data_IF_668662402685
#
_entry.id   IF_668662402685
#
_cell.length_a   1.000
_cell.length_b   1.000
_cell.length_c   1.000
_cell.angle_alpha   90.00
_cell.angle_beta   90.00
_cell.angle_gamma   90.00
#
_symmetry.space_group_name_H-M   'P 1'
#
loop_
_entity.id
_entity.type
_entity.pdbx_description
1 polymer ?
#
# COMPACT_ATOMS: atom_id res chain seq x y z
N UNK A 1 5.97 -5.89 -17.58
CA UNK A 1 6.23 -6.72 -16.36
C UNK A 1 5.82 -7.37 -15.40
N UNK A 2 6.67 -8.33 -14.85
CA UNK A 2 6.38 -8.73 -13.56
C UNK A 2 5.69 -8.33 -12.04
N UNK A 3 6.16 -6.86 -12.21
CA UNK A 3 5.18 -5.83 -11.11
C UNK A 3 4.33 -5.30 -11.16
N UNK A 4 3.67 -4.79 -12.95
CA UNK A 4 2.55 -4.12 -12.92
C UNK A 4 1.52 -5.50 -12.47
N UNK A 5 1.72 -6.42 -12.63
CA UNK A 5 0.74 -7.45 -11.85
C UNK A 5 0.77 -7.43 -10.19
N UNK A 6 2.06 -7.36 -9.68
CA UNK A 6 1.81 -7.34 -7.95
C UNK A 6 1.21 -6.46 -7.18
N UNK A 7 1.08 -4.59 -7.90
CA UNK A 7 0.44 -3.55 -7.28
C UNK A 7 -0.56 -3.73 -7.94
N UNK A 8 -1.00 -4.32 -8.98
CA UNK A 8 -2.47 -4.56 -9.88
C UNK A 8 -3.04 -5.78 -9.01
N UNK A 9 -2.57 -6.84 -8.73
CA UNK A 9 -2.87 -7.79 -7.86
C UNK A 9 -3.36 -7.89 -6.53
N UNK A 10 -2.57 -6.80 -5.63
CA UNK A 10 -3.37 -6.12 -4.33
C UNK A 10 -4.63 -5.01 -5.13
N UNK A 11 -4.09 -4.47 -5.73
CA UNK A 11 -5.74 -3.68 -6.00
C UNK A 11 -7.20 -4.52 -6.10
N UNK A 12 -6.47 -5.71 -7.47
CA UNK A 12 -7.74 -6.49 -7.57
C UNK A 12 -7.98 -7.60 -6.67
N UNK A 13 -7.13 -8.05 -5.85
CA UNK A 13 -7.55 -8.82 -4.98
C UNK A 13 -8.61 -7.46 -3.86
N UNK A 14 -7.85 -5.86 -2.87
CA UNK A 14 -8.68 -5.65 -2.27
C UNK A 14 -10.12 -5.42 -3.05
N UNK A 15 -10.48 -4.81 -4.55
CA UNK A 15 -11.84 -4.78 -5.32
C UNK A 15 -11.78 -6.34 -5.49
N UNK A 16 -11.83 -7.57 -5.61
CA UNK A 16 -12.56 -8.44 -5.67
C UNK A 16 -12.97 -9.24 -4.18
N UNK A 17 -11.92 -8.68 -3.55
CA UNK A 17 -12.76 -8.99 -1.96
C UNK A 17 -13.28 -7.91 -1.27
N UNK A 18 -13.42 -7.33 -2.17
CA UNK A 18 -14.68 -5.96 -1.54
C UNK A 18 -13.93 -5.03 -0.07
N UNK A 19 -12.73 -5.11 -0.17
CA UNK A 19 -11.90 -4.62 1.56
C UNK A 19 -11.57 -3.08 1.07
N UNK A 20 -12.69 -2.27 1.53
CA UNK A 20 -12.27 -1.42 1.52
C UNK A 20 -10.92 -0.60 2.37
N UNK A 21 -10.87 0.54 1.20
CA UNK A 21 -9.58 1.28 1.05
C UNK A 21 -9.79 2.59 0.80
N UNK A 22 -8.97 3.36 1.35
CA UNK A 22 -8.43 4.97 0.86
C UNK A 22 -7.25 5.38 0.72
N UNK A 23 -7.37 5.94 -0.41
CA UNK A 23 -5.68 6.64 -0.71
C UNK A 23 -5.86 7.88 -1.18
N UNK A 24 -5.17 9.06 -0.02
CA UNK A 24 -5.59 10.41 -0.19
C UNK A 24 -3.52 10.83 -0.18
N UNK A 25 -3.33 11.74 -0.97
CA UNK A 25 -2.21 12.73 -1.13
C UNK A 25 -2.31 14.16 -0.84
N UNK A 26 -1.68 14.22 0.29
CA UNK A 26 -1.23 15.91 1.03
C UNK A 26 0.36 16.40 1.05
N UNK A 27 0.17 17.18 -0.24
CA UNK A 27 1.61 17.63 -0.26
C UNK A 27 2.09 16.91 -1.31
N UNK A 28 3.26 15.81 -0.80
CA UNK A 28 4.04 14.93 -1.23
C UNK A 28 3.82 13.59 -0.54
N UNK A 29 3.40 13.66 0.25
CA UNK A 29 2.79 12.26 1.16
C UNK A 29 1.49 11.42 0.67
N UNK A 30 1.66 10.02 -0.01
CA UNK A 30 0.64 9.30 0.13
C UNK A 30 0.03 8.56 1.01
N UNK A 31 -1.29 8.66 2.03
CA UNK A 31 -1.53 8.19 2.69
C UNK A 31 -2.60 6.93 1.87
N UNK A 32 -2.29 5.97 2.67
CA UNK A 32 -3.14 4.57 2.16
C UNK A 32 -3.78 3.86 3.53
N UNK A 33 -5.01 3.56 3.26
CA UNK A 33 -5.74 3.32 4.44
C UNK A 33 -6.41 1.79 3.93
N UNK A 34 -6.24 0.51 5.00
CA UNK A 34 -6.59 -0.65 4.01
C UNK A 34 -7.55 -1.55 5.23
N UNK A 35 -8.69 -1.59 5.22
CA UNK A 35 -9.71 -2.16 6.24
C UNK A 35 -10.07 -3.66 6.08
N UNK A 36 -8.91 -4.42 6.37
CA UNK A 36 -8.90 -5.99 5.69
C UNK A 36 -10.12 -7.13 6.30
N UNK A 37 -9.68 -6.95 7.79
CA UNK A 37 -11.08 -7.50 8.62
C UNK A 37 -10.39 -9.19 8.93
N UNK A 38 -8.67 -9.32 8.51
CA UNK A 38 -8.77 -10.68 8.67
C UNK A 38 -7.67 -10.86 10.18
N UNK A 39 -7.65 -9.84 10.67
CA UNK A 39 -6.68 -10.33 11.92
C UNK A 39 -4.95 -9.99 11.79
N UNK A 40 -4.24 -9.66 12.93
CA UNK A 40 -3.31 -8.56 13.06
C UNK A 40 -2.20 -9.56 12.13
N UNK A 41 -2.43 -10.80 11.84
CA UNK A 41 -1.18 -11.44 11.04
C UNK A 41 -1.47 -11.05 9.58
N UNK A 42 -2.59 -10.64 9.56
CA UNK A 42 -2.75 -10.25 7.98
C UNK A 42 -2.11 -9.00 7.70
N UNK A 43 -2.86 -8.23 8.77
CA UNK A 43 -2.19 -6.66 8.66
C UNK A 43 -0.33 -6.95 8.85
N UNK A 44 0.09 -8.03 8.95
CA UNK A 44 1.66 -7.79 9.46
C UNK A 44 2.38 -8.41 8.03
N UNK A 45 1.23 -9.11 6.99
CA UNK A 45 1.58 -9.97 5.86
C UNK A 45 1.86 -8.55 4.83
N UNK A 46 0.30 -7.78 4.97
CA UNK A 46 -0.18 -6.88 4.28
C UNK A 46 1.65 -5.78 4.02
N UNK A 47 1.52 -5.07 5.61
CA UNK A 47 3.11 -4.49 5.99
C UNK A 47 4.10 -5.20 5.16
N UNK A 48 4.26 -6.48 4.96
CA UNK A 48 5.99 -6.58 4.69
C UNK A 48 5.49 -6.49 2.65
N UNK A 49 4.57 -6.96 2.84
CA UNK A 49 3.87 -6.78 0.76
C UNK A 49 4.16 -5.69 0.57
N UNK A 50 3.76 -4.90 1.26
CA UNK A 50 3.90 -3.06 0.79
C UNK A 50 5.61 -2.94 1.55
N UNK A 51 5.74 -3.10 1.78
CA UNK A 51 7.35 -2.67 2.10
C UNK A 51 8.58 -3.23 0.98
N UNK A 52 8.38 -4.31 0.65
CA UNK A 52 9.00 -5.00 -0.49
C UNK A 52 8.68 -4.28 -1.90
N UNK A 53 7.31 -3.75 -2.10
CA UNK A 53 7.03 -3.09 -3.04
C UNK A 53 7.62 -1.71 -3.17
N UNK A 54 7.36 -1.04 -1.92
CA UNK A 54 8.08 0.66 -2.26
C UNK A 54 9.80 0.41 -2.00
N UNK A 55 10.18 -0.21 -1.35
CA UNK A 55 11.70 -0.27 -1.43
C UNK A 55 12.04 -0.88 -2.92
N UNK A 56 11.48 -1.55 -3.75
CA UNK A 56 12.16 -1.67 -4.93
C UNK A 56 12.03 -0.76 -5.74
N UNK A 57 10.34 -0.12 -5.44
CA UNK A 57 10.69 1.33 -6.96
C UNK A 57 11.00 2.51 -6.90
N UNK A 58 11.41 2.75 -5.19
CA UNK A 58 11.49 3.32 -4.77
C UNK A 58 13.03 3.28 -3.45
N UNK A 59 14.53 3.10 -3.52
CA UNK A 59 14.96 2.86 -2.58
C UNK A 59 15.57 3.74 -1.84
N UNK A 60 15.56 3.45 -0.74
CA UNK A 60 16.00 3.97 0.75
C UNK A 60 14.14 5.21 0.78
N UNK A 61 13.22 4.69 0.61
CA UNK A 61 11.75 5.27 1.21
C UNK A 61 11.63 4.86 2.03
N UNK A 62 11.10 6.39 3.19
CA UNK A 62 11.01 6.43 4.39
C UNK A 62 9.71 6.05 4.62
N UNK A 63 8.86 4.78 4.64
CA UNK A 63 7.81 4.01 4.56
C UNK A 63 7.35 4.29 6.23
N UNK A 64 5.89 5.20 6.59
CA UNK A 64 5.46 4.58 7.95
C UNK A 64 4.21 3.89 7.80
N UNK A 65 4.26 2.85 9.01
CA UNK A 65 2.92 2.16 9.20
C UNK A 65 2.37 2.40 10.56
N UNK A 66 1.25 2.30 10.40
CA UNK A 66 0.50 2.49 11.79
C UNK A 66 -0.49 0.68 11.38
N UNK A 67 -0.45 0.20 12.54
CA UNK A 67 -1.28 -1.48 12.23
C UNK A 67 -1.85 -1.82 13.37
N UNK A 68 -3.37 -1.70 13.24
CA UNK A 68 -4.08 -2.26 14.12
C UNK A 68 -4.46 -3.78 13.45
N UNK A 69 -5.45 -4.46 14.33
CA UNK A 69 -6.11 -5.75 14.19
C UNK A 69 -6.30 -6.11 12.78
N UNK A 70 -6.97 -4.96 12.21
CA UNK A 70 -8.31 -5.24 10.59
C UNK A 70 -8.06 -3.86 9.86
N UNK A 71 -6.77 -3.50 10.17
CA UNK A 71 -6.40 -2.03 9.50
C UNK A 71 -5.16 -1.99 9.47
N UNK A 72 -4.16 -1.69 8.36
CA UNK A 72 -3.44 -1.23 8.09
C UNK A 72 -2.94 0.51 7.66
N UNK A 73 -2.53 1.50 8.15
CA UNK A 73 -2.66 2.64 7.68
C UNK A 73 -0.72 2.53 7.40
N UNK A 74 -0.60 3.58 6.48
CA UNK A 74 0.73 3.32 5.39
C UNK A 74 0.79 4.89 4.92
N UNK A 75 1.82 5.66 5.51
CA UNK A 75 2.52 6.86 4.77
C UNK A 75 3.59 6.78 4.09
N UNK A 76 3.87 7.37 2.73
CA UNK A 76 5.00 7.15 1.83
C UNK A 76 5.15 8.36 1.25
N UNK A 77 6.14 8.95 1.15
CA UNK A 77 6.74 10.12 0.76
C UNK A 77 6.86 10.12 -1.26
N UNK A 78 5.68 9.62 -1.65
CA UNK A 78 6.53 9.42 -3.12
C UNK A 78 6.18 10.58 -4.23
N UNK A 79 5.58 11.93 -3.29
CA UNK A 79 5.69 12.93 -4.38
C UNK A 79 4.30 12.95 -4.86
N UNK A 80 3.84 14.88 -5.22
CA UNK A 80 2.64 14.71 -5.45
C UNK A 80 2.07 14.60 -7.09
N UNK A 81 3.38 14.06 -7.89
CA UNK A 81 3.43 13.57 -9.38
C UNK A 81 3.23 12.35 -9.10
N UNK A 82 3.25 11.56 -8.22
CA UNK A 82 3.50 9.92 -8.28
C UNK A 82 2.21 8.95 -9.15
N UNK A 83 2.47 8.75 -9.99
CA UNK A 83 1.00 7.93 -10.35
C UNK A 83 2.10 5.87 -10.48
N UNK A 84 1.18 5.25 -10.36
CA UNK A 84 1.75 4.04 -10.04
C UNK A 84 1.09 3.23 -11.52
N UNK A 85 0.39 3.91 -12.45
CA UNK A 85 0.26 3.51 -13.62
C UNK A 85 1.27 4.08 -14.93
N UNK A 86 2.03 5.04 -14.77
CA UNK A 86 3.39 6.00 -15.32
C UNK A 86 4.32 5.29 -15.47
N UNK A 87 4.36 4.07 -15.01
CA UNK A 87 5.80 3.33 -14.86
C UNK A 87 5.66 1.92 -15.39
#
# INVERSE_FOLDING_TARGET
MPWEKTGFILGDYMQSMSIPSSHAIEGEIHYLVIHHKMGVKWSMFIKMLLGNMFTKFVPDINVRYEIEENIISVQVPLGSDWDEHDH
#
